data_IF_770021467581
#
_entry.id   IF_770021467581
#
_cell.length_a   1.000
_cell.length_b   1.000
_cell.length_c   1.000
_cell.angle_alpha   90.00
_cell.angle_beta   90.00
_cell.angle_gamma   90.00
#
_symmetry.space_group_name_H-M   'P 1'
#
loop_
_entity.id
_entity.type
_entity.pdbx_description
1 polymer ?
#
# COMPACT_ATOMS: atom_id res chain seq x y z
N UNK A 1 56.02 -9.11 -42.08
CA UNK A 1 54.93 -8.35 -41.74
C UNK A 1 53.13 -9.80 -41.35
N UNK A 2 53.18 -10.30 -40.36
CA UNK A 2 52.37 -11.17 -39.78
C UNK A 2 51.11 -10.21 -39.18
N UNK A 3 49.89 -10.83 -40.32
CA UNK A 3 48.74 -10.17 -39.79
C UNK A 3 48.40 -10.82 -38.54
N UNK A 4 47.74 -10.23 -37.98
CA UNK A 4 47.28 -10.43 -36.02
C UNK A 4 45.74 -10.72 -36.58
N UNK A 5 44.93 -11.98 -36.65
CA UNK A 5 43.53 -12.49 -37.02
C UNK A 5 43.03 -12.37 -35.71
N UNK A 6 42.49 -11.11 -35.16
CA UNK A 6 41.44 -10.69 -34.45
C UNK A 6 40.15 -11.85 -34.32
N UNK A 7 40.49 -12.79 -33.21
CA UNK A 7 39.42 -13.58 -33.08
C UNK A 7 38.23 -13.12 -32.49
N UNK A 8 37.58 -12.81 -32.95
CA UNK A 8 35.53 -12.16 -32.36
C UNK A 8 35.49 -13.53 -31.82
N UNK A 9 34.88 -14.02 -30.43
CA UNK A 9 34.17 -15.06 -29.77
C UNK A 9 33.20 -14.53 -29.81
N UNK A 10 32.58 -15.08 -30.81
CA UNK A 10 30.67 -14.78 -30.52
C UNK A 10 30.44 -15.67 -29.33
N UNK A 11 29.40 -15.09 -28.67
CA UNK A 11 29.03 -15.42 -27.96
C UNK A 11 27.88 -16.92 -27.55
N UNK A 12 28.54 -17.56 -27.05
CA UNK A 12 27.99 -19.39 -27.59
C UNK A 12 26.44 -18.95 -26.76
N UNK A 13 25.10 -20.18 -27.91
CA UNK A 13 23.77 -19.87 -27.43
C UNK A 13 23.29 -19.98 -26.07
N UNK A 14 24.43 -20.62 -24.93
CA UNK A 14 24.26 -21.01 -23.81
C UNK A 14 24.35 -19.45 -22.88
N UNK A 15 25.87 -19.07 -23.37
CA UNK A 15 25.43 -17.66 -22.43
C UNK A 15 24.36 -16.49 -22.64
N UNK A 16 23.90 -16.54 -23.91
CA UNK A 16 22.88 -15.48 -24.11
C UNK A 16 21.31 -16.14 -23.91
N UNK A 17 21.52 -18.09 -23.13
CA UNK A 17 20.48 -18.17 -22.86
C UNK A 17 20.18 -18.32 -21.23
N UNK A 18 21.52 -17.90 -20.66
CA UNK A 18 22.00 -17.51 -19.46
C UNK A 18 21.66 -15.79 -18.90
N UNK A 19 21.83 -15.01 -20.14
CA UNK A 19 21.46 -13.93 -19.35
C UNK A 19 20.21 -13.90 -19.45
N UNK A 20 19.66 -14.16 -20.81
CA UNK A 20 18.06 -14.29 -20.95
C UNK A 20 16.83 -15.00 -19.13
N UNK A 21 17.26 -15.56 -18.68
CA UNK A 21 16.90 -16.53 -17.60
C UNK A 21 16.91 -15.98 -15.91
N UNK A 22 17.98 -14.41 -16.27
CA UNK A 22 17.36 -13.83 -14.86
C UNK A 22 16.23 -13.03 -14.93
N UNK A 23 15.11 -13.70 -14.29
CA UNK A 23 13.78 -12.83 -14.11
C UNK A 23 14.46 -11.95 -13.50
N UNK A 24 14.28 -10.58 -13.99
CA UNK A 24 14.78 -9.68 -13.30
C UNK A 24 14.02 -8.67 -11.98
N UNK A 25 12.71 -9.70 -11.44
CA UNK A 25 11.71 -9.52 -10.38
C UNK A 25 11.51 -11.07 -9.85
N UNK A 26 11.29 -10.55 -8.53
CA UNK A 26 11.15 -11.95 -7.75
C UNK A 26 9.40 -11.73 -8.04
N UNK A 27 8.74 -11.07 -7.88
CA UNK A 27 7.66 -11.19 -7.64
C UNK A 27 7.02 -10.85 -9.03
N UNK A 28 6.23 -11.61 -9.57
CA UNK A 28 5.48 -11.48 -11.13
C UNK A 28 4.69 -10.39 -11.62
N UNK A 29 4.98 -9.57 -12.11
CA UNK A 29 4.49 -8.44 -12.79
C UNK A 29 3.01 -8.96 -13.45
N UNK A 30 2.54 -10.49 -12.97
CA UNK A 30 1.32 -10.42 -13.75
C UNK A 30 0.20 -10.58 -12.47
N UNK A 31 0.58 -10.36 -11.37
CA UNK A 31 -0.04 -9.44 -10.44
C UNK A 31 -0.60 -8.29 -10.47
N UNK A 32 0.31 -6.99 -11.30
CA UNK A 32 -0.62 -6.17 -11.70
C UNK A 32 -2.30 -6.47 -12.00
N UNK A 33 -2.77 -5.65 -11.56
CA UNK A 33 -4.28 -5.93 -11.10
C UNK A 33 -4.89 -6.96 -10.04
N UNK A 34 -3.88 -7.98 -9.05
CA UNK A 34 -4.44 -8.74 -8.20
C UNK A 34 -5.15 -7.20 -7.28
N UNK A 35 -6.47 -7.93 -6.87
CA UNK A 35 -7.25 -7.17 -5.80
C UNK A 35 -7.62 -8.02 -4.48
N UNK A 36 -7.13 -7.33 -3.24
CA UNK A 36 -7.36 -8.31 -2.17
C UNK A 36 -8.92 -8.43 -1.72
N UNK A 37 -9.51 -9.22 -1.31
CA UNK A 37 -10.96 -9.25 -1.27
C UNK A 37 -11.19 -7.93 0.00
N UNK A 38 -12.49 -7.56 -0.52
CA UNK A 38 -12.69 -6.14 -0.08
C UNK A 38 -12.90 -6.57 1.34
N UNK A 39 -12.57 -5.37 2.81
CA UNK A 39 -13.09 -5.28 4.03
C UNK A 39 -13.63 -4.46 4.63
N UNK A 40 -14.52 -5.14 5.26
CA UNK A 40 -15.49 -3.53 6.13
C UNK A 40 -15.03 -3.70 7.32
N UNK A 41 -14.92 -2.21 7.61
CA UNK A 41 -14.79 -2.03 9.26
C UNK A 41 -15.42 -0.68 10.11
N UNK A 42 -15.93 -0.92 11.44
CA UNK A 42 -16.50 0.19 12.05
C UNK A 42 -15.96 1.20 12.38
N UNK A 43 -15.87 2.41 12.25
CA UNK A 43 -15.18 4.18 13.09
C UNK A 43 -15.71 4.02 14.40
N UNK A 44 -14.58 3.39 15.46
CA UNK A 44 -15.22 3.60 16.29
C UNK A 44 -14.53 4.75 17.27
N UNK A 45 -15.23 5.45 18.13
CA UNK A 45 -14.70 6.84 19.06
C UNK A 45 -13.88 6.35 19.61
N UNK A 46 -13.29 5.21 20.19
CA UNK A 46 -12.55 4.81 20.81
C UNK A 46 -10.60 5.36 20.46
N UNK A 47 -11.18 4.44 18.78
CA UNK A 47 -10.02 4.27 18.44
C UNK A 47 -9.40 5.54 17.46
N UNK A 48 -10.17 6.69 17.05
CA UNK A 48 -10.22 7.89 16.94
C UNK A 48 -9.53 8.52 18.43
N UNK A 49 -10.08 8.38 19.56
CA UNK A 49 -9.16 9.39 20.34
C UNK A 49 -8.09 9.01 20.73
N UNK A 50 -7.93 7.18 21.09
CA UNK A 50 -6.29 7.18 21.05
C UNK A 50 -5.34 7.52 20.17
N UNK A 51 -5.90 7.42 18.70
CA UNK A 51 -5.45 7.84 17.26
C UNK A 51 -4.64 9.38 17.71
N UNK A 52 -5.72 9.89 17.75
CA UNK A 52 -4.97 11.40 18.34
C UNK A 52 -4.51 11.46 19.50
N UNK A 53 -4.59 11.12 20.45
CA UNK A 53 -3.74 11.09 21.53
C UNK A 53 -2.29 10.89 20.82
N UNK A 54 -2.00 9.21 20.49
CA UNK A 54 -1.06 8.89 20.24
C UNK A 54 -0.14 9.98 19.22
N UNK A 55 -0.90 10.14 18.49
CA UNK A 55 -0.32 11.20 17.14
C UNK A 55 0.02 13.06 17.96
N UNK A 56 -0.21 13.03 18.69
CA UNK A 56 -0.53 14.32 19.49
C UNK A 56 -1.15 15.56 19.50
N UNK A 57 -2.27 14.75 18.39
CA UNK A 57 -3.52 16.17 18.10
C UNK A 57 -3.96 16.45 18.98
N UNK A 58 -4.13 17.86 19.07
CA UNK A 58 -5.06 18.32 19.96
C UNK A 58 -6.09 18.98 20.00
N UNK A 59 -6.83 19.17 18.61
CA UNK A 59 -7.87 20.07 17.95
C UNK A 59 -9.00 19.42 19.05
N UNK A 60 -9.57 20.00 19.97
CA UNK A 60 -10.84 18.88 20.46
C UNK A 60 -12.11 18.21 19.56
N UNK A 61 -11.96 18.47 18.61
CA UNK A 61 -12.72 18.38 17.88
C UNK A 61 -12.93 16.46 17.30
N UNK A 62 -11.55 15.75 17.72
CA UNK A 62 -10.93 14.92 17.10
C UNK A 62 -11.04 13.84 18.83
N UNK A 63 -11.42 14.78 19.92
CA UNK A 63 -11.81 13.65 21.05
C UNK A 63 -13.03 13.84 21.71
N UNK A 64 -13.94 14.98 21.67
CA UNK A 64 -14.53 15.61 22.21
C UNK A 64 -15.61 15.66 21.25
N UNK A 65 -16.65 14.83 21.42
CA UNK A 65 -18.20 15.21 20.73
C UNK A 65 -19.04 16.43 21.31
N UNK A 66 -18.83 17.45 21.84
CA UNK A 66 -19.23 18.37 22.02
C UNK A 66 -18.64 18.98 21.29
N UNK A 67 -17.47 19.21 21.12
CA UNK A 67 -16.32 20.46 20.64
C UNK A 67 -17.23 20.12 19.01
N UNK A 68 -16.95 18.98 18.77
CA UNK A 68 -17.21 18.47 17.31
C UNK A 68 -18.39 19.11 16.49
N UNK A 69 -19.42 18.60 17.59
CA UNK A 69 -20.82 19.61 17.42
C UNK A 69 -20.63 20.87 17.21
N UNK A 70 -19.51 21.29 18.18
CA UNK A 70 -20.12 22.57 17.78
C UNK A 70 -19.33 23.17 16.75
N UNK A 71 -18.31 22.83 16.34
CA UNK A 71 -17.93 22.81 14.60
C UNK A 71 -18.38 22.69 13.71
N UNK A 72 -19.75 22.06 13.99
CA UNK A 72 -20.51 21.49 12.99
C UNK A 72 -20.15 19.72 12.26
N UNK A 73 -19.47 19.13 12.84
CA UNK A 73 -19.38 18.13 13.08
C UNK A 73 -20.66 16.89 13.58
N UNK A 74 -21.07 16.00 12.58
CA UNK A 74 -22.15 15.09 13.41
C UNK A 74 -21.48 14.23 14.65
N UNK A 75 -20.35 13.63 14.53
CA UNK A 75 -19.58 13.31 15.41
C UNK A 75 -18.13 13.52 15.26
N UNK A 76 -17.29 12.83 16.10
CA UNK A 76 -15.81 12.45 15.63
C UNK A 76 -15.00 12.48 14.45
N UNK A 77 -14.98 13.61 13.66
CA UNK A 77 -14.28 12.95 12.24
C UNK A 77 -12.78 12.13 12.47
N UNK A 78 -12.85 11.42 11.61
CA UNK A 78 -11.61 10.61 11.01
C UNK A 78 -10.48 11.55 11.54
N UNK A 79 -9.57 11.75 12.13
CA UNK A 79 -7.86 12.10 11.85
C UNK A 79 -7.40 11.71 10.38
N UNK A 80 -6.62 12.56 10.05
CA UNK A 80 -6.02 12.48 8.72
C UNK A 80 -5.04 11.55 8.85
N UNK A 81 -4.79 10.46 8.25
CA UNK A 81 -3.92 9.25 8.24
C UNK A 81 -4.59 7.84 8.71
N UNK A 82 -5.31 7.98 9.61
CA UNK A 82 -6.10 7.02 10.46
C UNK A 82 -6.70 5.85 9.70
N UNK A 83 -6.89 5.94 8.60
CA UNK A 83 -7.55 5.55 7.49
C UNK A 83 -6.88 4.46 7.16
N UNK A 84 -5.19 4.10 7.34
CA UNK A 84 -4.76 3.35 7.05
C UNK A 84 -4.34 2.15 8.33
N UNK A 85 -4.47 3.09 9.47
CA UNK A 85 -4.20 2.26 10.87
C UNK A 85 -5.54 1.57 11.22
N UNK A 86 -7.20 1.75 10.74
CA UNK A 86 -8.18 1.38 10.36
C UNK A 86 -7.91 -0.09 9.45
N UNK A 87 -7.67 -0.09 8.09
CA UNK A 87 -7.25 -1.09 7.50
C UNK A 87 -6.47 -2.19 7.66
N UNK A 88 -5.25 -1.68 8.78
CA UNK A 88 -4.97 -2.77 9.43
C UNK A 88 -5.43 -3.69 10.43
N UNK A 89 -6.68 -3.38 10.84
CA UNK A 89 -8.14 -3.92 11.84
C UNK A 89 -8.18 -4.78 11.46
N UNK A 90 -8.15 -5.15 10.05
CA UNK A 90 -8.40 -6.34 8.90
C UNK A 90 -8.35 -7.81 9.47
N UNK A 91 -8.93 -8.61 10.00
CA UNK A 91 -8.53 -10.12 9.79
C UNK A 91 -7.07 -10.35 8.85
N UNK A 92 -6.01 -10.78 9.12
CA UNK A 92 -4.46 -11.08 8.74
C UNK A 92 -4.45 -10.05 7.35
N UNK A 93 -4.09 -8.73 7.26
CA UNK A 93 -4.07 -7.64 6.68
C UNK A 93 -3.05 -7.76 5.59
N UNK A 94 -1.83 -8.57 5.93
CA UNK A 94 -0.91 -9.25 5.35
C UNK A 94 -0.92 -10.54 4.13
N UNK A 95 -2.35 -10.86 4.20
CA UNK A 95 -2.30 -12.16 3.99
C UNK A 95 -2.15 -12.53 2.05
N UNK A 96 -2.59 -11.15 1.86
CA UNK A 96 -2.32 -11.33 0.34
C UNK A 96 -0.98 -10.92 0.09
N UNK A 97 -0.14 -10.50 0.79
CA UNK A 97 1.47 -11.18 0.65
C UNK A 97 1.88 -12.72 -0.32
N UNK A 98 1.53 -13.47 0.54
CA UNK A 98 1.44 -15.46 0.39
C UNK A 98 0.62 -15.26 -0.87
N UNK A 99 -0.33 -14.52 -1.23
CA UNK A 99 -0.79 -14.52 -2.94
C UNK A 99 -0.18 -14.45 -3.94
N UNK A 100 0.85 -13.04 -3.88
CA UNK A 100 1.61 -12.50 -4.66
C UNK A 100 3.00 -13.02 -4.60
N UNK A 101 3.94 -13.59 -3.35
CA UNK A 101 4.90 -14.34 -2.96
C UNK A 101 5.84 -12.79 -2.30
N UNK A 102 5.27 -12.25 -1.65
CA UNK A 102 5.77 -11.47 -0.85
C UNK A 102 6.74 -11.71 -0.22
N UNK A 103 7.34 -11.84 0.76
CA UNK A 103 8.24 -12.33 2.25
C UNK A 103 7.75 -11.02 2.99
N UNK A 104 6.93 -10.86 3.81
CA UNK A 104 6.77 -10.02 4.94
C UNK A 104 8.48 -9.58 5.57
N UNK A 105 8.96 -10.18 6.16
CA UNK A 105 10.49 -9.66 6.85
C UNK A 105 11.17 -9.35 5.70
N UNK A 106 11.04 -9.02 4.39
CA UNK A 106 11.79 -8.17 3.24
C UNK A 106 10.94 -6.77 3.20
N UNK A 107 9.77 -6.69 3.90
CA UNK A 107 8.90 -5.54 2.92
C UNK A 107 9.22 -4.13 4.01
N UNK A 108 9.47 -2.65 3.69
CA UNK A 108 9.21 -1.94 4.11
C UNK A 108 8.22 -0.65 3.57
N UNK A 109 7.94 -0.04 4.27
CA UNK A 109 6.44 1.11 4.08
C UNK A 109 7.65 1.64 3.34
N UNK A 110 7.61 2.53 1.92
CA UNK A 110 8.51 2.89 1.23
C UNK A 110 8.00 4.67 1.18
N UNK A 111 6.22 4.73 0.82
CA UNK A 111 5.32 5.77 0.59
C UNK A 111 4.23 5.35 0.55
N UNK A 112 3.43 6.52 0.94
CA UNK A 112 2.29 6.70 1.09
C UNK A 112 1.29 7.92 0.66
N UNK A 113 0.37 8.32 0.03
CA UNK A 113 -0.46 9.62 -0.23
C UNK A 113 -1.82 9.13 -0.29
N UNK A 114 -2.58 10.25 0.55
CA UNK A 114 -3.87 10.04 0.62
C UNK A 114 -4.37 11.28 -0.46
N UNK A 115 -6.02 10.80 -1.39
CA UNK A 115 -6.15 11.77 -1.41
C UNK A 115 -8.02 11.71 -1.08
N UNK A 116 -8.52 12.85 -0.29
CA UNK A 116 -9.49 12.74 0.58
C UNK A 116 -10.92 13.55 -0.13
N UNK A 117 -11.95 12.80 -0.27
CA UNK A 117 -12.91 12.90 -1.30
C UNK A 117 -14.04 13.66 -0.29
N UNK A 118 -14.20 12.96 0.99
CA UNK A 118 -15.11 13.43 2.44
C UNK A 118 -14.62 13.23 3.27
N UNK A 119 -15.02 13.92 4.15
CA UNK A 119 -15.04 13.73 5.64
C UNK A 119 -15.89 11.99 6.32
N UNK A 120 -14.46 11.61 7.08
CA UNK A 120 -15.49 9.82 7.62
C UNK A 120 -15.13 10.40 8.96
N UNK A 121 -16.92 9.75 9.77
CA UNK A 121 -16.66 9.81 11.20
C UNK A 121 -17.06 9.05 12.10
N UNK A 122 -16.71 8.94 13.23
CA UNK A 122 -17.06 8.11 14.23
C UNK A 122 -18.62 7.40 14.19
N UNK A 123 -19.39 6.11 13.99
CA UNK A 123 -20.27 5.67 13.56
C UNK A 123 -20.48 5.66 12.38
N UNK A 124 -19.38 5.50 11.00
CA UNK A 124 -19.34 5.09 9.97
C UNK A 124 -18.77 3.42 9.52
N UNK A 125 -19.22 3.42 8.88
CA UNK A 125 -18.79 1.61 8.33
C UNK A 125 -17.82 1.71 7.01
N UNK A 126 -17.00 1.83 7.00
CA UNK A 126 -16.24 1.62 6.00
C UNK A 126 -15.76 0.51 4.85
N UNK A 127 -16.10 0.57 3.80
CA UNK A 127 -14.99 -0.70 3.01
C UNK A 127 -13.64 -0.37 2.54
N UNK A 128 -12.82 -1.39 2.96
CA UNK A 128 -11.58 -1.07 1.74
C UNK A 128 -11.53 -2.17 0.10
N UNK A 129 -11.45 -1.56 -0.39
CA UNK A 129 -10.77 -1.98 -2.03
C UNK A 129 -9.54 -1.91 -2.44
N UNK A 130 -8.80 -3.03 -2.08
CA UNK A 130 -7.54 -2.71 -2.79
C UNK A 130 -6.82 -3.41 -3.93
N UNK A 131 -6.11 -2.47 -4.95
CA UNK A 131 -5.84 -3.61 -6.40
C UNK A 131 -4.46 -2.87 -6.12
N UNK A 132 -3.44 -3.98 -6.46
CA UNK A 132 -1.87 -3.74 -7.17
C UNK A 132 -1.81 -2.80 -8.67
N UNK A 133 -1.21 -2.03 -8.98
CA UNK A 133 -1.41 -0.56 -9.53
C UNK A 133 -0.13 -0.89 -10.35
N UNK A 134 0.83 -0.85 -9.81
CA UNK A 134 2.42 -1.51 -10.41
C UNK A 134 3.25 -2.28 -9.92
N UNK A 135 4.29 -2.89 -10.62
CA UNK A 135 5.14 -3.87 -9.76
C UNK A 135 6.43 -3.04 -10.71
N UNK A 136 7.47 -2.62 -9.67
CA UNK A 136 8.55 -2.21 -10.83
C UNK A 136 9.71 -2.81 -9.74
N UNK A 137 11.08 -2.78 -10.71
CA UNK A 137 12.32 -2.97 -9.69
C UNK A 137 13.54 -2.03 -10.37
N UNK A 138 14.22 -1.89 -8.69
CA UNK A 138 15.51 -0.37 -8.62
C UNK A 138 17.32 -1.38 -8.46
N UNK A 139 17.94 -0.80 -8.93
CA UNK A 139 19.24 -1.48 -7.98
C UNK A 139 19.60 -2.94 -8.81
N UNK A 140 19.54 -3.35 -10.10
CA UNK A 140 19.49 -4.31 -10.53
C UNK A 140 18.40 -5.74 -10.00
N UNK A 141 17.29 -5.04 -9.54
CA UNK A 141 16.75 -6.16 -9.06
C UNK A 141 16.75 -6.29 -7.58
N UNK A 142 18.00 -5.51 -7.01
CA UNK A 142 17.65 -5.60 -5.32
C UNK A 142 16.52 -4.92 -4.75
N UNK A 143 16.42 -4.13 -5.12
CA UNK A 143 14.49 -3.74 -4.77
C UNK A 143 13.46 -3.39 -5.35
N UNK A 144 12.53 -4.05 -5.01
CA UNK A 144 11.28 -4.25 -6.16
C UNK A 144 10.02 -2.98 -5.35
N UNK A 145 8.99 -2.60 -5.89
CA UNK A 145 8.45 -1.88 -5.55
C UNK A 145 6.80 -2.34 -5.73
N UNK A 146 6.06 -2.50 -4.85
CA UNK A 146 4.23 -2.91 -5.55
C UNK A 146 3.59 -1.59 -4.53
N UNK A 147 3.28 -1.15 -5.68
CA UNK A 147 2.10 -0.01 -5.63
C UNK A 147 0.92 -0.51 -5.81
N UNK A 148 0.20 -0.24 -4.66
CA UNK A 148 -1.39 -0.52 -4.22
C UNK A 148 -2.30 0.79 -3.96
N UNK A 149 -3.21 0.46 -4.74
CA UNK A 149 -4.12 1.78 -4.68
C UNK A 149 -5.57 1.23 -4.01
N UNK A 150 -5.70 1.81 -2.71
CA UNK A 150 -6.74 1.51 -1.78
C UNK A 150 -8.13 2.74 -1.85
N UNK A 151 -9.21 2.04 -2.16
CA UNK A 151 -9.89 2.95 -1.96
C UNK A 151 -10.97 2.68 -1.05
N UNK A 152 -11.54 4.10 -0.42
CA UNK A 152 -12.59 3.94 0.83
C UNK A 152 -14.22 4.18 0.85
N UNK A 153 -14.76 3.63 0.72
CA UNK A 153 -16.30 3.78 0.41
C UNK A 153 -17.32 3.42 2.22
N UNK A 154 -18.03 4.30 1.99
CA UNK A 154 -18.77 4.68 3.41
C UNK A 154 -20.35 3.46 2.86
N UNK A 155 -20.99 3.35 3.98
CA UNK A 155 -22.09 2.58 4.17
C UNK A 155 -22.92 3.07 3.28
N UNK A 156 -23.03 4.38 2.29
CA UNK A 156 -24.08 4.82 1.03
C UNK A 156 -23.29 4.27 0.05
N UNK A 157 -22.07 4.15 0.37
CA UNK A 157 -21.37 3.51 -1.67
C UNK A 157 -20.92 4.95 -1.79
N UNK A 158 -20.39 6.05 -0.78
CA UNK A 158 -19.96 7.30 -1.58
C UNK A 158 -18.34 7.27 -0.78
N UNK A 159 -17.87 7.47 -2.10
CA UNK A 159 -16.20 7.51 -1.83
C UNK A 159 -15.54 8.60 -1.39
N UNK A 160 -14.97 8.11 0.19
CA UNK A 160 -14.67 8.54 1.46
C UNK A 160 -13.10 9.17 0.75
N UNK A 161 -12.21 7.95 0.58
CA UNK A 161 -10.91 8.39 0.63
C UNK A 161 -10.28 7.47 -0.22
N UNK A 162 -8.68 7.60 -1.15
CA UNK A 162 -8.44 7.18 -1.68
C UNK A 162 -6.71 7.18 -1.33
N UNK A 163 -6.34 6.47 -1.08
CA UNK A 163 -4.34 6.06 -1.09
C UNK A 163 -3.99 5.53 -1.66
N UNK A 164 -2.81 5.34 -2.31
CA UNK A 164 -1.55 5.05 -2.91
C UNK A 164 -0.43 4.35 -1.66
N UNK A 165 -0.07 3.42 -1.75
CA UNK A 165 0.73 2.86 -0.79
C UNK A 165 1.79 1.86 -1.77
N UNK A 166 3.10 2.61 -1.22
CA UNK A 166 4.51 1.80 -1.82
C UNK A 166 4.78 1.02 -1.27
N UNK A 167 4.65 -0.22 -1.66
CA UNK A 167 5.77 -1.17 -0.64
C UNK A 167 7.29 -1.59 -1.29
N UNK A 168 8.38 -1.37 -0.21
CA UNK A 168 9.61 -2.23 -1.00
C UNK A 168 9.93 -3.25 -0.43
N UNK A 169 10.61 -4.18 -1.37
CA UNK A 169 11.16 -5.19 -0.52
C UNK A 169 12.06 -5.87 -1.16
N UNK A 170 13.12 -5.91 -0.21
CA UNK A 170 14.76 -5.95 0.18
C UNK A 170 14.73 -7.24 -0.64
N UNK A 171 15.65 -7.61 -1.59
CA UNK A 171 16.54 -8.89 -1.95
C UNK A 171 17.98 -8.76 -1.32
N UNK A 172 18.62 -8.26 -1.01
CA UNK A 172 19.83 -8.38 -0.54
C UNK A 172 19.96 -8.10 0.94
#
# INVERSE_FOLDING_TARGET
MAKTDDIILEPTAKMTQAICNRRPYVIDPKYIGYTSPPCTLDVEKGRLRLFALATGQRDPIYSDETAARAAGHPSLPVPPTFLFCLEMERPNPYGWFDDVGIPLPKVLHGEQAFTYHRLAYAGDVLTFDSRITDIYAKKAGMLEFVVQLNRITNQRGELVAEFDRTLVVRHG
#
